data_IF_941668157748
#
_entry.id   IF_941668157748
#
_cell.length_a   1.000
_cell.length_b   1.000
_cell.length_c   1.000
_cell.angle_alpha   90.00
_cell.angle_beta   90.00
_cell.angle_gamma   90.00
#
_symmetry.space_group_name_H-M   'P 1'
#
loop_
_entity.id
_entity.type
_entity.pdbx_description
1 polymer ?
#
# COMPACT_ATOMS: atom_id res chain seq x y z
N UNK A 1 5.66 56.95 -6.04
CA UNK A 1 6.23 56.38 -7.34
C UNK A 1 6.91 54.73 -6.94
N UNK A 2 7.27 54.67 -5.64
CA UNK A 2 7.75 53.16 -5.32
C UNK A 2 6.69 52.49 -4.89
N UNK A 3 5.32 52.80 -4.85
CA UNK A 3 4.39 51.90 -4.55
C UNK A 3 3.75 50.95 -5.74
N UNK A 4 3.53 51.86 -7.08
CA UNK A 4 3.48 51.84 -8.90
C UNK A 4 4.33 50.95 -9.05
N UNK A 5 5.73 50.85 -9.10
CA UNK A 5 6.91 50.18 -9.37
C UNK A 5 6.85 49.24 -8.83
N UNK A 6 6.34 48.80 -7.71
CA UNK A 6 6.61 47.26 -6.81
C UNK A 6 5.13 46.58 -7.32
N UNK A 7 4.44 46.97 -7.62
CA UNK A 7 2.96 46.44 -8.16
C UNK A 7 3.21 45.63 -9.37
N UNK A 8 3.59 46.55 -10.26
CA UNK A 8 4.24 46.45 -11.44
C UNK A 8 5.19 45.23 -11.70
N UNK A 9 6.30 45.39 -11.15
CA UNK A 9 7.03 43.92 -10.59
C UNK A 9 6.51 42.83 -10.32
N UNK A 10 5.80 42.65 -9.63
CA UNK A 10 4.84 41.81 -8.74
C UNK A 10 4.19 41.23 -9.92
N UNK A 11 3.12 41.55 -10.75
CA UNK A 11 2.62 41.05 -11.97
C UNK A 11 3.11 40.68 -13.02
N UNK A 12 4.40 41.53 -13.26
CA UNK A 12 5.26 40.61 -14.19
C UNK A 12 5.98 39.26 -14.29
N UNK A 13 6.10 39.12 -12.64
CA UNK A 13 6.62 37.73 -12.16
C UNK A 13 5.64 36.81 -11.98
N UNK A 14 4.03 37.08 -11.87
CA UNK A 14 3.23 36.11 -11.87
C UNK A 14 2.98 35.75 -13.64
N UNK A 15 2.84 36.41 -14.49
CA UNK A 15 3.01 36.80 -15.83
C UNK A 15 4.52 35.50 -16.41
N UNK A 16 5.39 35.78 -16.37
CA UNK A 16 6.53 35.06 -16.05
C UNK A 16 6.56 33.41 -15.27
N UNK A 17 5.49 33.54 -14.29
CA UNK A 17 5.63 32.26 -13.67
C UNK A 17 4.72 31.39 -14.52
N UNK A 18 2.93 32.05 -14.73
CA UNK A 18 2.15 31.30 -15.43
C UNK A 18 2.79 30.90 -16.98
N UNK A 19 3.60 31.52 -17.47
CA UNK A 19 4.50 31.38 -18.70
C UNK A 19 5.17 30.10 -18.81
N UNK A 20 5.66 29.95 -17.92
CA UNK A 20 6.76 28.53 -17.58
C UNK A 20 6.15 27.76 -17.41
N UNK A 21 4.76 27.73 -16.41
CA UNK A 21 4.23 26.65 -15.87
C UNK A 21 3.38 26.18 -17.02
N UNK A 22 3.01 27.01 -18.49
CA UNK A 22 2.37 26.47 -19.27
C UNK A 22 3.62 25.42 -20.16
N UNK A 23 4.83 26.38 -20.51
CA UNK A 23 5.65 25.86 -21.01
C UNK A 23 6.47 24.20 -20.41
N UNK A 24 6.40 24.25 -19.13
CA UNK A 24 6.13 22.56 -18.42
C UNK A 24 5.30 21.82 -19.03
N UNK A 25 3.94 22.14 -19.02
CA UNK A 25 2.98 21.46 -19.74
C UNK A 25 3.24 21.03 -20.96
N UNK A 26 3.33 21.94 -21.54
CA UNK A 26 3.34 21.94 -23.50
C UNK A 26 4.65 20.90 -23.65
N UNK A 27 6.39 21.28 -22.97
CA UNK A 27 7.40 19.96 -23.09
C UNK A 27 6.70 18.44 -22.34
N UNK A 28 5.71 18.55 -21.82
CA UNK A 28 5.35 17.13 -21.17
C UNK A 28 4.05 16.74 -21.83
N UNK A 29 3.74 16.95 -22.95
CA UNK A 29 2.49 16.70 -23.89
C UNK A 29 2.32 15.42 -24.39
N UNK A 30 3.49 14.84 -24.74
CA UNK A 30 3.81 13.51 -25.04
C UNK A 30 3.67 12.65 -24.27
N UNK A 31 3.39 12.64 -22.73
CA UNK A 31 3.24 12.22 -21.68
C UNK A 31 1.52 12.20 -21.32
N UNK A 32 1.08 13.02 -21.52
CA UNK A 32 -0.15 13.81 -21.14
C UNK A 32 -1.01 12.84 -22.36
N UNK A 33 -2.10 11.66 -21.69
CA UNK A 33 -3.29 11.03 -22.90
C UNK A 33 -4.21 12.05 -23.09
N UNK A 34 -4.84 11.40 -23.98
CA UNK A 34 -5.97 11.81 -24.83
C UNK A 34 -6.95 12.06 -23.50
N UNK A 35 -7.85 13.52 -23.41
CA UNK A 35 -9.02 13.61 -22.22
C UNK A 35 -10.04 11.98 -22.52
N UNK A 36 -10.92 11.83 -21.76
CA UNK A 36 -11.74 10.84 -21.46
C UNK A 36 -13.03 11.47 -20.90
N UNK A 37 -12.98 12.68 -20.66
CA UNK A 37 -14.23 13.83 -20.58
C UNK A 37 -13.46 15.16 -20.74
N UNK A 38 -13.97 16.13 -20.86
CA UNK A 38 -13.91 17.45 -20.75
C UNK A 38 -14.28 18.05 -20.28
N UNK A 39 -14.01 19.62 -20.17
CA UNK A 39 -14.92 20.94 -19.49
C UNK A 39 -14.98 21.62 -20.15
N UNK A 40 -16.21 22.60 -20.31
CA UNK A 40 -16.29 24.23 -21.03
C UNK A 40 -15.94 25.20 -19.90
N UNK A 41 -15.20 25.80 -21.24
CA UNK A 41 -14.93 27.52 -20.44
C UNK A 41 -16.79 28.18 -19.53
N UNK A 42 -15.94 28.55 -17.74
CA UNK A 42 -16.77 28.77 -17.70
C UNK A 42 -17.55 27.37 -15.83
N UNK A 43 -16.97 26.74 -16.64
CA UNK A 43 -16.85 25.16 -15.62
C UNK A 43 -16.45 25.27 -14.54
N UNK A 44 -17.14 25.24 -13.06
CA UNK A 44 -16.54 25.30 -11.88
C UNK A 44 -16.51 23.37 -11.75
N UNK A 45 -14.98 23.64 -11.36
CA UNK A 45 -14.21 22.57 -11.01
C UNK A 45 -12.86 22.25 -9.64
N UNK A 46 -12.85 20.79 -9.63
CA UNK A 46 -11.61 20.83 -8.48
C UNK A 46 -10.52 20.82 -8.44
N UNK A 47 -10.02 20.83 -7.78
CA UNK A 47 -8.18 20.52 -8.66
C UNK A 47 -6.97 20.53 -7.08
N UNK A 48 -6.93 19.91 -6.38
CA UNK A 48 -6.10 19.58 -5.30
C UNK A 48 -7.21 20.20 -4.14
N UNK A 49 -6.33 21.14 -3.47
CA UNK A 49 -6.95 22.27 -2.15
C UNK A 49 -7.54 23.70 -3.11
N UNK A 50 -7.34 24.13 -4.66
CA UNK A 50 -7.45 25.44 -4.37
C UNK A 50 -9.46 25.33 -4.76
N UNK A 51 -9.29 26.62 -4.49
CA UNK A 51 -10.80 27.30 -3.87
C UNK A 51 -11.03 28.39 -4.97
N UNK A 52 -12.58 27.71 -5.15
CA UNK A 52 -13.33 28.53 -6.32
C UNK A 52 -12.76 28.46 -7.56
N UNK A 53 -12.38 27.20 -8.28
CA UNK A 53 -11.83 27.01 -9.20
C UNK A 53 -12.56 27.00 -10.46
N UNK A 54 -12.63 27.57 -11.70
CA UNK A 54 -13.24 27.78 -12.96
C UNK A 54 -12.08 27.76 -14.28
N UNK A 55 -13.04 26.95 -15.22
CA UNK A 55 -12.01 27.60 -16.81
C UNK A 55 -12.15 28.13 -17.02
N UNK A 56 -11.00 28.80 -17.68
CA UNK A 56 -10.91 30.40 -18.18
C UNK A 56 -10.38 29.89 -19.85
N UNK A 57 -10.01 28.75 -20.05
CA UNK A 57 -9.39 28.42 -21.33
C UNK A 57 -9.09 27.07 -21.53
N UNK A 58 -9.22 26.73 -22.79
CA UNK A 58 -9.05 25.37 -23.40
C UNK A 58 -7.74 25.06 -24.15
N UNK A 59 -7.01 24.56 -24.15
CA UNK A 59 -5.32 24.01 -24.85
C UNK A 59 -5.08 22.81 -25.01
N UNK A 60 -4.49 22.67 -26.41
CA UNK A 60 -4.17 21.69 -26.92
C UNK A 60 -4.97 19.78 -27.06
N UNK A 61 -6.44 20.55 -27.97
CA UNK A 61 -6.87 19.93 -28.18
C UNK A 61 -7.90 18.66 -25.89
N UNK A 62 -8.23 19.88 -25.38
CA UNK A 62 -8.00 19.56 -23.80
C UNK A 62 -7.76 19.22 -22.79
N UNK A 63 -6.31 18.84 -23.72
CA UNK A 63 -5.18 18.35 -22.41
C UNK A 63 -4.78 19.49 -21.70
N UNK A 64 -4.58 20.76 -21.60
CA UNK A 64 -3.92 21.78 -21.07
C UNK A 64 -5.78 22.96 -20.58
N UNK A 65 -5.90 22.80 -19.80
CA UNK A 65 -6.59 24.21 -19.21
C UNK A 65 -5.56 25.34 -18.70
N UNK A 66 -6.23 26.46 -18.78
CA UNK A 66 -6.19 27.59 -17.87
C UNK A 66 -7.41 28.09 -16.91
N UNK A 67 -7.04 27.78 -15.78
CA UNK A 67 -7.68 27.65 -14.32
C UNK A 67 -7.76 29.12 -13.81
N UNK A 68 -9.02 29.60 -13.58
CA UNK A 68 -9.04 30.88 -12.82
C UNK A 68 -9.21 30.34 -11.09
N UNK A 69 -8.87 30.42 -10.09
CA UNK A 69 -9.33 30.77 -8.60
C UNK A 69 -8.66 31.49 -7.61
N UNK A 70 -9.24 31.20 -6.31
CA UNK A 70 -8.94 32.24 -5.07
C UNK A 70 -7.96 31.68 -4.51
N UNK A 71 -6.37 31.83 -4.19
CA UNK A 71 -5.05 31.96 -3.87
C UNK A 71 -5.69 32.14 -2.61
N UNK A 72 -5.30 31.46 -1.23
CA UNK A 72 -5.97 31.89 0.06
C UNK A 72 -4.22 31.70 0.47
N UNK A 73 -3.89 32.36 1.20
CA UNK A 73 -2.17 32.32 1.96
C UNK A 73 -2.84 32.14 3.20
N UNK A 74 -2.21 31.45 4.18
CA UNK A 74 -2.72 30.92 5.40
C UNK A 74 -1.30 31.00 6.35
N UNK A 75 -0.32 31.38 5.71
CA UNK A 75 0.80 32.06 6.55
C UNK A 75 0.89 33.07 7.31
N UNK A 76 0.44 33.50 8.57
CA UNK A 76 0.88 34.13 9.26
C UNK A 76 -0.61 34.76 10.17
N UNK A 77 -1.22 34.14 10.92
CA UNK A 77 -2.65 34.35 11.07
C UNK A 77 -3.62 34.43 10.03
N UNK A 78 -4.58 35.36 9.97
CA UNK A 78 -5.53 35.60 9.36
C UNK A 78 -5.69 35.15 8.22
N UNK A 79 -6.68 33.71 7.04
CA UNK A 79 -6.07 33.69 5.26
C UNK A 79 -6.78 35.03 4.93
N UNK A 80 -5.47 35.31 4.24
CA UNK A 80 -5.59 36.27 2.97
C UNK A 80 -6.23 36.07 1.68
N UNK A 81 -7.14 36.35 1.31
CA UNK A 81 -8.17 35.24 -0.33
C UNK A 81 -7.25 36.17 -1.37
N UNK A 82 -6.97 36.14 -2.22
CA UNK A 82 -6.29 36.91 -3.62
C UNK A 82 -7.29 35.87 -4.52
N UNK A 83 -8.23 36.74 -4.93
CA UNK A 83 -9.32 36.35 -6.18
C UNK A 83 -8.86 36.56 -7.94
N UNK A 84 -9.37 35.58 -8.39
CA UNK A 84 -8.64 35.99 -10.30
C UNK A 84 -7.62 35.70 -10.51
N UNK A 85 -7.08 34.38 -9.24
CA UNK A 85 -5.55 33.76 -9.48
C UNK A 85 -5.43 33.15 -10.97
N UNK A 86 -4.48 32.78 -11.62
CA UNK A 86 -4.29 32.15 -12.81
C UNK A 86 -2.99 31.05 -12.46
N UNK A 87 -3.31 29.95 -13.55
CA UNK A 87 -2.66 28.48 -13.63
C UNK A 87 -3.17 27.45 -14.63
N UNK A 88 -2.18 27.22 -15.21
CA UNK A 88 -2.01 26.13 -16.10
C UNK A 88 -2.07 25.04 -15.46
N UNK A 89 -2.63 24.16 -15.84
CA UNK A 89 -2.76 22.31 -15.76
C UNK A 89 -3.34 21.57 -16.17
N UNK A 90 -3.18 19.94 -16.65
CA UNK A 90 -3.27 18.82 -17.28
C UNK A 90 -4.97 18.74 -16.92
N UNK A 91 -5.49 18.13 -17.85
CA UNK A 91 -6.71 17.84 -17.35
C UNK A 91 -6.91 16.85 -16.40
N UNK A 92 -5.82 15.99 -16.43
CA UNK A 92 -5.22 14.50 -15.66
C UNK A 92 -5.82 15.27 -13.83
N UNK A 93 -5.42 16.35 -13.65
CA UNK A 93 -5.90 16.87 -12.23
C UNK A 93 -7.41 17.37 -11.82
N UNK A 94 -7.51 17.92 -13.41
CA UNK A 94 -9.09 18.54 -12.57
C UNK A 94 -10.28 17.49 -12.38
N UNK A 95 -10.92 17.97 -11.80
CA UNK A 95 -12.16 16.57 -11.28
C UNK A 95 -13.32 17.81 -11.23
N UNK A 96 -14.60 16.95 -11.69
CA UNK A 96 -16.02 17.84 -11.52
C UNK A 96 -16.14 18.13 -10.06
N UNK A 97 -16.58 19.24 -9.56
CA UNK A 97 -17.24 19.69 -8.77
C UNK A 97 -17.72 18.71 -8.35
N UNK A 98 -18.15 17.61 -6.66
CA UNK A 98 -18.43 16.98 -6.35
C UNK A 98 -19.08 17.63 -5.16
N UNK A 99 -20.73 17.53 -5.15
CA UNK A 99 -21.28 17.65 -3.80
C UNK A 99 -20.82 16.84 -2.90
N UNK A 100 -20.40 16.63 -0.99
CA UNK A 100 -20.47 15.75 -0.30
C UNK A 100 -20.97 14.73 -0.86
N UNK A 101 -20.11 13.49 -0.85
CA UNK A 101 -20.77 12.60 -1.20
C UNK A 101 -20.76 11.21 -0.16
N UNK A 102 -21.70 11.42 0.99
CA UNK A 102 -21.27 10.54 2.22
C UNK A 102 -21.34 9.13 2.39
N UNK A 103 -21.11 8.47 0.87
CA UNK A 103 -20.82 7.41 0.75
C UNK A 103 -19.00 6.47 0.40
N UNK A 104 -18.81 6.25 0.90
CA UNK A 104 -17.23 6.00 0.77
C UNK A 104 -16.90 4.67 0.36
N UNK A 105 -16.01 4.17 -0.86
CA UNK A 105 -15.43 3.12 -1.15
C UNK A 105 -15.02 2.45 0.01
N UNK A 106 -13.94 3.41 0.71
CA UNK A 106 -13.19 2.97 1.82
C UNK A 106 -13.43 2.07 2.66
N UNK A 107 -14.02 0.75 3.07
CA UNK A 107 -14.39 -0.26 3.88
C UNK A 107 -13.70 -0.49 4.90
N UNK A 108 -12.35 -0.26 5.30
CA UNK A 108 -11.47 -0.91 5.73
C UNK A 108 -10.24 0.25 6.43
N UNK A 109 -10.59 1.01 6.20
CA UNK A 109 -9.53 2.33 6.75
C UNK A 109 -8.74 1.87 8.11
N UNK A 110 -9.19 1.41 9.06
CA UNK A 110 -8.91 0.95 9.91
C UNK A 110 -7.67 -0.39 10.32
N UNK A 111 -7.23 -0.58 8.75
CA UNK A 111 -6.38 -1.87 9.16
C UNK A 111 -5.44 -1.19 7.95
N UNK A 112 -3.86 -1.49 8.10
CA UNK A 112 -3.14 -0.55 7.65
C UNK A 112 -1.86 -1.91 7.66
N UNK A 113 -1.47 -2.73 6.98
CA UNK A 113 -0.22 -3.22 6.66
C UNK A 113 0.89 -2.80 6.08
N UNK A 114 1.74 -2.41 6.69
CA UNK A 114 3.31 -1.95 6.39
C UNK A 114 3.87 -3.29 6.35
N UNK A 115 4.65 -3.68 4.46
CA UNK A 115 5.51 -4.58 4.24
C UNK A 115 6.47 -3.79 4.30
N UNK A 116 7.38 -4.69 4.79
CA UNK A 116 8.88 -4.27 5.25
C UNK A 116 10.16 -5.54 4.41
N UNK A 117 10.52 -5.13 4.08
CA UNK A 117 11.82 -5.97 3.42
C UNK A 117 12.87 -6.56 4.28
N UNK A 118 13.27 -7.71 4.40
CA UNK A 118 13.28 -8.38 5.61
C UNK A 118 14.48 -9.69 4.71
N UNK A 119 15.43 -10.05 5.24
CA UNK A 119 16.16 -11.50 5.17
C UNK A 119 15.33 -12.74 5.86
N UNK A 120 15.22 -13.82 5.01
CA UNK A 120 14.77 -15.16 5.70
C UNK A 120 15.06 -15.31 6.82
N UNK A 121 16.31 -15.25 7.27
CA UNK A 121 16.81 -14.96 8.33
C UNK A 121 15.78 -14.83 10.01
N UNK A 122 15.56 -13.36 9.48
CA UNK A 122 14.04 -12.69 10.62
C UNK A 122 13.43 -13.80 11.04
N UNK A 123 12.80 -14.91 9.97
CA UNK A 123 11.77 -15.88 10.75
C UNK A 123 12.01 -16.90 11.49
N UNK A 124 13.54 -17.07 11.48
CA UNK A 124 13.54 -17.96 12.57
C UNK A 124 14.31 -17.12 14.15
N UNK A 125 14.86 -15.89 13.94
CA UNK A 125 14.69 -15.19 14.65
C UNK A 125 13.51 -15.08 15.96
N UNK A 126 12.21 -14.81 14.70
CA UNK A 126 10.83 -14.82 15.29
C UNK A 126 10.51 -16.14 15.75
N UNK A 127 10.30 -17.27 15.50
CA UNK A 127 10.51 -18.47 15.70
C UNK A 127 11.30 -18.81 17.44
N UNK A 128 12.38 -18.85 16.61
CA UNK A 128 13.19 -19.68 17.91
C UNK A 128 13.64 -18.72 19.31
N UNK A 129 13.65 -17.46 18.82
CA UNK A 129 13.72 -16.14 20.00
C UNK A 129 12.57 -15.86 20.30
N UNK A 130 11.18 -15.73 20.43
CA UNK A 130 10.47 -14.84 20.62
C UNK A 130 8.93 -15.97 20.67
N UNK A 131 9.09 -16.85 20.12
CA UNK A 131 7.73 -17.75 19.70
C UNK A 131 7.07 -17.31 18.85
N UNK A 132 6.14 -17.95 18.00
CA UNK A 132 5.25 -17.60 17.04
C UNK A 132 4.13 -19.21 16.91
N UNK A 133 3.01 -18.70 17.05
CA UNK A 133 1.35 -19.74 17.04
C UNK A 133 1.55 -19.86 15.69
N UNK A 134 1.53 -20.53 15.51
CA UNK A 134 1.15 -21.57 13.94
C UNK A 134 -0.26 -21.52 14.05
N UNK A 135 -1.29 -22.02 14.98
CA UNK A 135 -2.51 -22.82 14.96
C UNK A 135 -3.48 -22.04 15.51
N UNK A 136 -3.42 -20.85 15.33
CA UNK A 136 -4.94 -19.89 15.82
C UNK A 136 -6.15 -20.20 15.14
N UNK A 137 -7.54 -20.54 15.53
CA UNK A 137 -7.87 -21.11 15.45
C UNK A 137 -9.15 -20.86 13.69
N UNK A 138 -8.64 -19.69 13.53
CA UNK A 138 -9.12 -19.38 12.05
C UNK A 138 -8.00 -19.63 11.40
N UNK A 139 -7.15 -20.07 11.41
CA UNK A 139 -6.39 -20.91 10.16
C UNK A 139 -6.21 -22.56 10.12
N UNK A 140 -6.51 -22.24 8.90
CA UNK A 140 -6.76 -23.85 8.60
C UNK A 140 -5.26 -25.15 8.97
N UNK A 141 -5.53 -26.18 9.08
CA UNK A 141 -4.21 -27.48 9.25
C UNK A 141 -3.13 -27.26 8.20
N UNK A 142 -2.35 -28.04 8.31
CA UNK A 142 -1.02 -27.62 7.44
C UNK A 142 -1.14 -28.86 6.30
N UNK A 143 -1.44 -28.28 5.17
CA UNK A 143 -1.79 -29.62 4.71
C UNK A 143 -0.51 -29.79 3.41
N UNK A 144 0.69 -28.81 3.18
CA UNK A 144 1.54 -28.87 2.13
C UNK A 144 2.44 -30.05 1.75
N UNK A 145 2.09 -30.93 1.07
CA UNK A 145 3.49 -31.82 0.66
C UNK A 145 4.93 -31.85 0.48
N UNK A 146 5.48 -33.04 0.72
CA UNK A 146 7.00 -33.24 0.46
C UNK A 146 7.04 -32.30 -0.83
N UNK A 147 6.60 -32.66 -2.19
CA UNK A 147 6.37 -31.84 -3.12
C UNK A 147 6.18 -30.01 -3.17
N UNK A 148 5.55 -29.34 -2.49
CA UNK A 148 4.72 -28.26 -2.30
C UNK A 148 5.95 -27.76 -1.84
N UNK A 149 6.58 -28.06 -0.28
CA UNK A 149 7.82 -27.78 0.16
C UNK A 149 8.86 -27.81 -0.26
N UNK A 150 9.92 -28.71 -1.96
CA UNK A 150 10.95 -28.86 -2.15
C UNK A 150 10.74 -27.86 -3.19
N UNK A 151 9.51 -27.40 -3.89
CA UNK A 151 8.69 -26.23 -4.91
C UNK A 151 9.15 -25.18 -4.37
N UNK A 152 9.08 -24.82 -3.13
CA UNK A 152 9.29 -23.42 -2.21
C UNK A 152 10.77 -23.68 -2.20
N UNK A 153 11.71 -24.62 -1.72
CA UNK A 153 12.90 -24.54 -1.35
C UNK A 153 13.96 -24.12 -2.72
N UNK A 154 13.37 -25.31 -3.74
CA UNK A 154 13.70 -24.37 -5.38
C UNK A 154 13.58 -23.13 -5.39
N UNK A 155 12.43 -22.68 -5.47
CA UNK A 155 12.35 -21.21 -5.53
C UNK A 155 13.22 -20.31 -5.08
N UNK A 156 13.68 -20.32 -3.63
CA UNK A 156 14.27 -19.80 -2.77
C UNK A 156 15.78 -20.10 -3.61
N UNK A 157 16.22 -20.83 -3.76
CA UNK A 157 17.57 -21.11 -4.46
C UNK A 157 17.82 -20.33 -5.84
N UNK A 158 16.32 -20.21 -6.39
CA UNK A 158 16.65 -19.41 -8.02
C UNK A 158 15.88 -18.35 -7.39
N UNK A 159 16.10 -17.72 -6.62
CA UNK A 159 15.42 -16.01 -6.92
C UNK A 159 14.34 -15.70 -7.13
N UNK A 160 13.16 -16.45 -7.14
CA UNK A 160 11.85 -16.65 -7.23
C UNK A 160 10.80 -15.83 -5.92
N UNK A 161 10.27 -15.11 -6.37
CA UNK A 161 9.36 -14.61 -5.55
C UNK A 161 8.44 -15.78 -4.92
N UNK A 162 8.50 -15.65 -3.22
CA UNK A 162 7.49 -16.90 -2.64
C UNK A 162 6.08 -16.27 -1.86
N UNK A 163 5.93 -14.76 -2.02
CA UNK A 163 4.79 -14.21 -1.93
C UNK A 163 5.10 -13.90 -0.26
N UNK A 164 4.42 -13.24 0.54
CA UNK A 164 4.54 -12.05 1.81
C UNK A 164 4.51 -12.99 3.20
N UNK A 165 4.63 -12.56 3.81
CA UNK A 165 4.40 -13.00 5.67
C UNK A 165 3.90 -12.24 6.21
N UNK A 166 2.79 -12.28 6.63
CA UNK A 166 2.10 -11.57 7.90
C UNK A 166 2.09 -12.27 9.60
N UNK A 167 2.27 -11.17 10.32
CA UNK A 167 2.14 -11.67 11.78
C UNK A 167 1.40 -10.65 12.37
N UNK A 168 0.99 -10.85 13.36
CA UNK A 168 0.10 -10.30 14.55
C UNK A 168 1.33 -10.34 15.49
N UNK A 169 1.14 -9.20 16.23
CA UNK A 169 2.24 -9.38 17.50
C UNK A 169 1.50 -8.98 18.37
N UNK A 170 1.18 -10.09 19.69
CA UNK A 170 0.81 -9.98 21.03
C UNK A 170 1.36 -8.95 21.64
N UNK A 171 0.66 -8.38 22.14
CA UNK A 171 0.57 -7.84 23.91
C UNK A 171 1.83 -8.91 24.75
N UNK A 172 1.97 -7.60 25.86
CA UNK A 172 2.90 -8.36 26.88
C UNK A 172 2.09 -9.67 27.81
N UNK A 173 0.83 -9.06 27.83
CA UNK A 173 -0.49 -9.92 28.47
C UNK A 173 -0.17 -11.39 28.10
N UNK A 174 -0.89 -11.15 26.58
CA UNK A 174 -0.88 -12.62 25.75
C UNK A 174 0.53 -13.48 25.48
N UNK A 175 1.58 -12.41 25.64
CA UNK A 175 3.08 -13.15 25.27
C UNK A 175 3.29 -13.72 26.30
N UNK A 176 3.35 -13.00 27.81
CA UNK A 176 3.26 -13.81 29.04
C UNK A 176 2.88 -14.72 29.91
N UNK A 177 1.68 -14.62 29.51
CA UNK A 177 0.33 -16.29 29.21
C UNK A 177 0.87 -17.22 28.44
N UNK A 178 0.74 -17.08 27.16
CA UNK A 178 0.80 -17.90 26.08
C UNK A 178 1.84 -18.82 25.88
N UNK A 179 3.25 -18.01 25.83
CA UNK A 179 4.37 -18.01 25.45
C UNK A 179 5.11 -17.67 24.48
N UNK A 180 4.23 -17.14 23.21
CA UNK A 180 4.27 -16.96 22.31
C UNK A 180 4.18 -15.12 21.78
N UNK A 181 5.23 -14.58 21.22
CA UNK A 181 5.18 -13.18 20.63
C UNK A 181 4.62 -12.70 19.61
N UNK A 182 3.99 -13.67 18.92
CA UNK A 182 3.56 -13.69 17.67
C UNK A 182 2.59 -14.84 16.97
N UNK A 183 1.38 -14.36 16.57
CA UNK A 183 0.74 -15.14 15.57
C UNK A 183 0.60 -15.16 14.00
N UNK A 184 0.98 -16.07 13.52
CA UNK A 184 1.13 -16.07 11.76
C UNK A 184 -0.59 -15.83 11.31
N UNK A 185 -0.88 -15.01 10.88
CA UNK A 185 -1.87 -14.69 10.31
C UNK A 185 -1.73 -14.71 9.06
N UNK A 186 -0.55 -14.92 7.86
CA UNK A 186 -0.27 -15.33 6.43
C UNK A 186 0.94 -16.19 6.55
N UNK A 187 1.02 -16.82 5.50
CA UNK A 187 2.25 -17.72 5.19
C UNK A 187 2.68 -19.10 6.28
N UNK A 188 1.40 -19.11 6.40
CA UNK A 188 2.08 -20.61 7.68
C UNK A 188 2.29 -21.87 7.13
N UNK A 189 1.87 -22.09 5.63
CA UNK A 189 2.22 -23.18 5.22
C UNK A 189 3.82 -23.28 4.47
N UNK A 190 4.02 -22.04 4.08
CA UNK A 190 5.62 -21.40 3.45
C UNK A 190 6.69 -21.32 4.34
N UNK A 191 6.28 -20.93 6.29
CA UNK A 191 7.21 -20.69 6.76
C UNK A 191 7.35 -22.38 7.62
N UNK A 192 6.15 -23.15 7.60
CA UNK A 192 6.79 -24.42 7.97
C UNK A 192 7.58 -25.35 7.09
N UNK A 193 7.54 -25.20 5.76
CA UNK A 193 8.09 -25.69 4.91
C UNK A 193 9.49 -25.22 4.78
N UNK A 194 9.77 -23.45 5.00
CA UNK A 194 11.21 -23.55 5.22
C UNK A 194 12.41 -23.86 6.47
N UNK A 195 10.75 -23.86 7.91
CA UNK A 195 11.62 -24.15 9.12
C UNK A 195 11.86 -26.05 8.70
N UNK A 196 11.06 -26.56 8.27
CA UNK A 196 11.38 -28.10 8.19
C UNK A 196 12.71 -28.17 7.11
N UNK A 197 12.98 -27.42 6.19
CA UNK A 197 14.04 -27.71 5.40
C UNK A 197 15.29 -27.26 6.34
N UNK A 198 15.31 -26.10 7.03
CA UNK A 198 16.09 -26.02 7.94
C UNK A 198 16.55 -26.79 9.01
N UNK A 199 15.78 -27.07 9.50
CA UNK A 199 16.02 -28.04 10.54
C UNK A 199 16.52 -29.54 10.10
N UNK A 200 16.93 -29.78 9.00
CA UNK A 200 17.42 -30.63 8.24
C UNK A 200 15.89 -32.07 8.17
N UNK A 201 14.59 -31.52 8.36
CA UNK A 201 13.22 -32.48 8.13
C UNK A 201 12.92 -33.40 6.79
N UNK A 202 13.82 -32.20 5.67
CA UNK A 202 13.65 -33.43 4.49
C UNK A 202 14.74 -32.49 3.43
N UNK A 203 15.06 -33.19 2.70
CA UNK A 203 16.14 -33.14 1.14
C UNK A 203 15.50 -32.34 0.43
N UNK A 204 16.53 -31.33 -0.09
CA UNK A 204 16.48 -30.87 -1.48
C UNK A 204 17.05 -30.80 -2.01
N UNK A 205 17.14 -31.56 -3.50
CA UNK A 205 17.92 -32.35 -4.60
C UNK A 205 18.86 -33.23 -3.71
N UNK A 206 18.31 -33.89 -3.08
CA UNK A 206 19.14 -35.09 -2.30
C UNK A 206 20.08 -34.66 -1.27
N UNK A 207 20.16 -33.58 -0.76
CA UNK A 207 20.73 -32.70 0.40
C UNK A 207 20.21 -31.90 1.47
N UNK A 208 20.18 -31.87 3.06
CA UNK A 208 19.77 -31.30 3.76
C UNK A 208 20.35 -29.65 4.02
N UNK A 209 19.57 -29.24 4.64
CA UNK A 209 20.39 -27.58 4.89
C UNK A 209 21.75 -27.45 5.35
N UNK A 210 22.04 -28.94 6.71
CA UNK A 210 23.38 -28.99 7.31
C UNK A 210 24.52 -28.67 6.05
N UNK A 211 24.00 -29.77 5.57
CA UNK A 211 25.24 -30.90 3.87
C UNK A 211 25.34 -29.54 3.11
N UNK A 212 24.51 -28.25 3.22
CA UNK A 212 24.96 -27.66 1.80
C UNK A 212 26.38 -26.66 2.58
N UNK A 213 26.29 -26.02 1.13
CA UNK A 213 27.83 -25.18 1.42
C UNK A 213 27.59 -23.92 2.01
N UNK A 214 28.60 -23.08 2.73
CA UNK A 214 28.54 -21.94 2.87
C UNK A 214 28.02 -21.04 2.49
N UNK A 215 28.05 -21.08 1.32
CA UNK A 215 27.82 -20.34 0.19
C UNK A 215 25.81 -20.08 0.16
N UNK A 216 25.70 -21.64 -0.38
CA UNK A 216 23.74 -21.77 -0.45
C UNK A 216 24.02 -21.83 0.63
N UNK A 217 23.92 -21.65 2.15
CA UNK A 217 23.45 -21.51 3.40
C UNK A 217 23.21 -20.37 3.40
N UNK A 218 24.27 -19.32 3.41
CA UNK A 218 23.90 -17.74 3.45
C UNK A 218 23.10 -17.28 2.30
N UNK A 219 23.02 -17.51 1.02
CA UNK A 219 22.29 -17.17 -0.03
C UNK A 219 20.49 -17.96 0.39
N UNK A 220 20.29 -19.05 1.39
CA UNK A 220 18.96 -19.32 1.84
C UNK A 220 18.96 -18.22 2.62
N UNK A 221 19.81 -17.95 3.86
CA UNK A 221 19.22 -17.24 4.96
C UNK A 221 19.08 -15.59 4.76
N UNK A 222 19.63 -15.18 3.64
CA UNK A 222 19.38 -13.94 2.96
C UNK A 222 18.48 -13.56 2.11
N UNK A 223 17.95 -14.42 1.32
CA UNK A 223 16.89 -14.10 0.43
C UNK A 223 16.43 -13.38 1.12
N UNK A 224 15.68 -12.53 0.48
CA UNK A 224 14.37 -11.54 0.84
C UNK A 224 13.39 -11.68 0.64
N UNK A 225 12.57 -11.23 1.94
CA UNK A 225 11.26 -12.10 2.23
C UNK A 225 10.39 -10.36 2.69
N UNK A 226 9.23 -10.64 2.19
CA UNK A 226 8.03 -8.99 2.33
C UNK A 226 7.43 -9.61 3.72
N UNK A 227 7.72 -8.80 4.95
CA UNK A 227 7.25 -9.21 6.09
C UNK A 227 6.21 -8.01 6.74
N UNK A 228 4.88 -8.19 7.18
CA UNK A 228 4.26 -6.89 7.87
C UNK A 228 4.15 -7.73 9.38
N UNK A 229 4.34 -6.66 9.94
CA UNK A 229 3.69 -6.95 11.47
C UNK A 229 2.63 -6.13 11.81
N UNK A 230 1.76 -6.39 12.65
CA UNK A 230 0.68 -5.38 13.18
C UNK A 230 0.32 -5.88 14.47
N UNK A 231 0.05 -4.93 15.01
CA UNK A 231 -0.62 -4.44 16.95
C UNK A 231 -1.86 -4.74 17.05
N UNK A 232 -2.42 -4.47 17.99
CA UNK A 232 -3.54 -3.59 18.38
C UNK A 232 -4.51 -4.24 17.79
N UNK A 233 -4.84 -5.60 16.81
CA UNK A 233 -5.54 -5.50 16.60
C UNK A 233 -6.86 -6.63 16.95
N UNK A 234 -8.16 -6.15 16.96
CA UNK A 234 -9.70 -6.50 17.23
C UNK A 234 -9.99 -8.09 16.82
N UNK A 235 -10.23 -8.82 17.06
CA UNK A 235 -10.42 -10.01 16.58
C UNK A 235 -11.24 -10.30 14.93
N UNK A 236 -11.87 -9.29 15.21
CA UNK A 236 -12.65 -8.99 14.10
C UNK A 236 -12.23 -8.37 12.87
N UNK A 237 -11.06 -7.81 13.18
CA UNK A 237 -10.31 -7.01 12.67
C UNK A 237 -9.57 -8.07 11.56
N UNK A 238 -9.00 -8.94 12.30
CA UNK A 238 -8.04 -10.32 11.96
C UNK A 238 -8.71 -10.85 11.26
N UNK A 239 -10.03 -11.66 11.10
CA UNK A 239 -10.53 -12.58 10.51
C UNK A 239 -11.44 -11.89 9.55
N UNK A 240 -11.82 -10.51 9.41
CA UNK A 240 -12.20 -9.26 7.57
C UNK A 240 -10.83 -9.08 7.54
N UNK A 241 -9.58 -9.48 7.69
CA UNK A 241 -8.22 -9.31 6.91
C UNK A 241 -7.55 -10.69 6.62
N UNK A 242 -7.70 -11.80 6.82
CA UNK A 242 -7.57 -13.21 6.68
C UNK A 242 -8.41 -13.27 5.99
N UNK A 243 -9.56 -13.37 5.77
CA UNK A 243 -10.49 -13.34 4.62
C UNK A 243 -10.41 -12.73 3.11
N UNK A 244 -9.29 -11.31 3.24
CA UNK A 244 -9.38 -10.39 2.35
C UNK A 244 -8.05 -11.00 1.25
N UNK A 245 -6.91 -10.91 2.28
CA UNK A 245 -5.51 -11.76 1.61
C UNK A 245 -5.87 -13.13 0.60
N UNK A 246 -6.73 -14.12 1.40
CA UNK A 246 -7.16 -15.19 0.69
C UNK A 246 -8.41 -15.45 -0.16
N UNK A 247 -8.87 -13.98 -0.41
CA UNK A 247 -9.61 -14.57 -1.26
C UNK A 247 -9.56 -13.60 -2.63
N UNK A 248 -8.17 -13.04 -2.65
CA UNK A 248 -7.37 -11.53 -3.63
C UNK A 248 -6.74 -11.65 -4.48
N UNK A 249 -6.23 -12.85 -4.60
CA UNK A 249 -5.26 -14.01 -5.40
C UNK A 249 -5.51 -15.40 -5.56
N UNK A 250 -5.73 -16.11 -4.62
CA UNK A 250 -5.47 -18.11 -4.99
C UNK A 250 -6.66 -18.44 -3.89
N UNK A 251 -7.03 -19.35 -4.47
CA UNK A 251 -8.49 -19.56 -4.05
C UNK A 251 -7.87 -20.37 -2.98
N UNK A 252 -8.08 -20.05 -1.14
CA UNK A 252 -8.59 -21.11 -0.53
C UNK A 252 -9.43 -21.59 -0.91
N UNK A 253 -9.85 -23.05 0.01
CA UNK A 253 -11.45 -24.21 -0.30
C UNK A 253 -12.47 -23.02 0.25
N UNK A 254 -13.48 -22.74 -0.77
CA UNK A 254 -14.19 -22.65 -0.58
C UNK A 254 -15.29 -22.44 1.18
N UNK A 255 -15.37 -23.63 1.37
CA UNK A 255 -15.38 -24.56 2.46
C UNK A 255 -14.95 -23.78 3.76
N UNK A 256 -13.72 -23.18 4.02
CA UNK A 256 -12.84 -23.20 4.75
C UNK A 256 -12.79 -21.51 5.20
N UNK A 257 -13.27 -20.55 3.63
CA UNK A 257 -13.75 -19.32 4.38
C UNK A 257 -14.71 -19.04 4.53
N UNK A 258 -15.68 -20.10 4.06
CA UNK A 258 -16.98 -19.90 4.83
C UNK A 258 -17.41 -20.14 6.24
N UNK A 259 -16.32 -21.28 6.90
CA UNK A 259 -16.38 -21.40 8.34
C UNK A 259 -15.79 -20.14 9.06
N UNK A 260 -14.83 -19.13 8.79
CA UNK A 260 -13.81 -18.27 8.98
C UNK A 260 -14.97 -16.92 8.90
N UNK A 261 -16.06 -16.97 7.74
CA UNK A 261 -16.84 -16.18 7.61
C UNK A 261 -18.31 -16.25 9.07
N UNK A 262 -18.51 -17.36 8.89
CA UNK A 262 -19.41 -17.78 10.56
C UNK A 262 -18.44 -17.22 11.91
N UNK A 263 -17.76 -17.74 12.01
CA UNK A 263 -16.75 -16.49 13.41
C UNK A 263 -17.00 -15.16 13.10
N UNK A 264 -16.49 -14.61 12.18
CA UNK A 264 -16.65 -13.16 11.96
C UNK A 264 -17.97 -12.86 12.57
N UNK A 265 -19.38 -13.29 11.78
CA UNK A 265 -20.72 -12.96 12.07
C UNK A 265 -20.93 -13.26 13.48
N UNK A 266 -20.34 -14.28 14.50
CA UNK A 266 -20.27 -14.40 15.67
C UNK A 266 -19.73 -13.49 16.81
N UNK A 267 -18.43 -12.59 16.16
CA UNK A 267 -17.76 -11.71 16.70
C UNK A 267 -18.55 -10.00 16.80
N UNK A 268 -18.97 -10.19 15.82
CA UNK A 268 -19.86 -8.91 15.00
C UNK A 268 -21.09 -8.58 16.12
N UNK A 269 -21.87 -9.35 16.71
CA UNK A 269 -23.27 -9.08 17.57
C UNK A 269 -22.97 -8.95 19.15
#
# INVERSE_FOLDING_TARGET
>A
MARKKTEVDQELLKQQKLKRDLEELVNKLKFIPSPTYSFQIGDAVTIGNLKDVTISDILHDGKIYELTYTHVNSNYGDPIETPDSKRYSAWMDIRPLIEVQPESLIKNADIRMSFQQNELSSLFSKVYHFGVNFDPEYQRDYVWQLEDKESLIDSIFNNVEIGKFAFIRYDDEKWTATGYSYEVLDGKQRMRAILDFYEDRFTHKGKKFSELSIKDRNHFKRYTISVAEVSDLSEEQILRYFIKLNTSGKVMEKEHVEKVRQMLDEETQ
#
